data_IF_820743371882
#
_entry.id   IF_820743371882
#
_cell.length_a   1.000
_cell.length_b   1.000
_cell.length_c   1.000
_cell.angle_alpha   90.00
_cell.angle_beta   90.00
_cell.angle_gamma   90.00
#
_symmetry.space_group_name_H-M   'P 1'
#
loop_
_entity.id
_entity.type
_entity.pdbx_description
1 polymer ?
#
# COMPACT_ATOMS: atom_id res chain seq x y z
N UNK A 1 34.63 -8.68 19.56
CA UNK A 1 34.05 -9.62 18.47
C UNK A 1 32.72 -10.09 19.51
N UNK A 2 31.90 -9.28 19.18
CA UNK A 2 30.37 -9.28 19.77
C UNK A 2 29.61 -8.90 18.92
N UNK A 3 28.46 -9.92 17.87
CA UNK A 3 27.98 -9.60 17.12
C UNK A 3 27.37 -10.36 15.78
N UNK A 4 27.13 -11.90 16.46
CA UNK A 4 26.65 -13.10 15.39
C UNK A 4 25.31 -13.19 16.08
N UNK A 5 24.99 -13.49 17.41
CA UNK A 5 23.72 -13.45 18.36
C UNK A 5 22.31 -12.77 17.83
N UNK A 6 22.62 -11.39 17.43
CA UNK A 6 21.69 -10.42 16.93
C UNK A 6 20.89 -10.70 15.67
N UNK A 7 21.69 -11.15 14.56
CA UNK A 7 21.21 -11.50 13.46
C UNK A 7 20.40 -12.39 13.28
N UNK A 8 20.63 -13.92 13.72
CA UNK A 8 19.76 -15.13 13.53
C UNK A 8 18.69 -15.15 14.55
N UNK A 9 18.67 -14.51 15.14
CA UNK A 9 17.04 -14.44 15.97
C UNK A 9 16.29 -13.44 15.11
N UNK A 10 16.78 -12.31 14.70
CA UNK A 10 16.17 -11.31 14.03
C UNK A 10 15.94 -11.95 12.43
N UNK A 11 16.43 -13.27 11.76
CA UNK A 11 16.24 -13.48 10.37
C UNK A 11 15.09 -14.56 10.64
N UNK A 12 15.00 -15.54 11.65
CA UNK A 12 14.01 -16.44 12.43
C UNK A 12 12.53 -15.34 12.35
N UNK A 13 13.19 -14.81 13.30
CA UNK A 13 11.10 -13.67 14.04
C UNK A 13 10.77 -13.43 12.00
N UNK A 14 11.41 -12.94 11.45
CA UNK A 14 11.02 -11.96 10.05
C UNK A 14 10.43 -13.59 9.07
N UNK A 15 10.95 -14.69 9.51
CA UNK A 15 10.45 -15.79 8.65
C UNK A 15 9.56 -16.38 9.05
N UNK A 16 9.37 -16.99 10.21
CA UNK A 16 7.67 -17.11 10.91
C UNK A 16 6.81 -16.28 11.21
N UNK A 17 6.79 -15.02 10.89
CA UNK A 17 5.92 -13.48 10.68
C UNK A 17 5.66 -13.73 9.57
N UNK A 18 6.31 -13.83 8.33
CA UNK A 18 5.95 -14.01 6.93
C UNK A 18 4.94 -15.03 6.38
N UNK A 19 4.92 -16.14 7.32
CA UNK A 19 4.42 -17.84 7.14
C UNK A 19 2.81 -17.31 7.71
N UNK A 20 2.36 -15.98 8.85
CA UNK A 20 1.55 -15.86 9.33
C UNK A 20 0.76 -14.75 9.07
N UNK A 21 1.37 -13.33 8.12
CA UNK A 21 1.36 -12.39 7.58
C UNK A 21 0.25 -12.41 6.40
N UNK A 22 -1.17 -12.50 6.81
CA UNK A 22 -2.32 -12.46 5.68
C UNK A 22 -1.85 -11.40 4.39
N UNK A 23 -1.05 -10.56 4.78
CA UNK A 23 -1.01 -9.17 3.88
C UNK A 23 0.03 -9.61 2.83
N UNK A 24 1.04 -10.30 3.14
CA UNK A 24 2.46 -10.92 2.90
C UNK A 24 1.94 -11.98 1.48
N UNK A 25 0.81 -13.24 2.06
CA UNK A 25 0.44 -13.76 1.10
C UNK A 25 -0.51 -13.24 0.30
N UNK A 26 -1.47 -12.51 0.68
CA UNK A 26 -2.36 -11.07 -0.37
C UNK A 26 -1.19 -10.91 -1.65
N UNK A 27 -0.33 -10.03 -1.05
CA UNK A 27 0.59 -9.19 -1.75
C UNK A 27 1.45 -10.39 -2.95
N UNK A 28 1.33 -11.44 -2.47
CA UNK A 28 2.86 -12.74 -3.01
C UNK A 28 1.42 -12.98 -4.03
N UNK A 29 0.10 -13.16 -3.65
CA UNK A 29 -1.05 -13.40 -5.18
C UNK A 29 -1.16 -12.40 -6.12
N UNK A 30 -1.10 -10.94 -5.65
CA UNK A 30 -1.14 -9.95 -6.71
C UNK A 30 0.11 -9.86 -7.53
N UNK A 31 1.30 -10.02 -7.10
CA UNK A 31 2.69 -9.80 -7.64
C UNK A 31 3.27 -10.71 -8.59
N UNK A 32 2.34 -12.42 -8.19
CA UNK A 32 2.99 -13.21 -8.63
C UNK A 32 3.28 -13.32 -10.19
N UNK A 33 2.69 -12.95 -10.52
CA UNK A 33 2.95 -12.64 -12.18
C UNK A 33 4.77 -11.68 -12.39
N UNK A 34 5.23 -10.94 -12.15
CA UNK A 34 5.93 -10.42 -11.14
C UNK A 34 6.94 -11.46 -11.09
N UNK A 35 6.79 -11.96 -9.58
CA UNK A 35 7.95 -12.82 -9.22
C UNK A 35 8.33 -14.16 -9.73
N UNK A 36 7.23 -14.59 -10.63
CA UNK A 36 7.97 -15.40 -11.48
C UNK A 36 8.21 -15.47 -12.63
N UNK A 37 8.21 -14.65 -13.37
CA UNK A 37 9.11 -13.57 -14.56
C UNK A 37 10.53 -13.99 -14.81
N UNK A 38 10.83 -14.63 -14.00
CA UNK A 38 12.43 -14.62 -14.52
C UNK A 38 13.62 -13.58 -14.68
N UNK A 39 13.07 -12.72 -13.95
CA UNK A 39 13.79 -10.99 -13.29
C UNK A 39 15.50 -11.66 -13.17
N UNK A 40 15.85 -10.66 -12.91
CA UNK A 40 17.64 -10.78 -12.48
C UNK A 40 17.04 -10.49 -10.99
N UNK A 41 18.38 -10.89 -10.02
CA UNK A 41 18.44 -10.80 -8.97
C UNK A 41 18.13 -9.40 -8.31
N UNK A 42 18.90 -8.48 -9.29
CA UNK A 42 18.23 -7.17 -8.62
C UNK A 42 17.29 -6.56 -8.60
N UNK A 43 16.44 -6.68 -10.14
CA UNK A 43 15.26 -6.45 -9.79
C UNK A 43 13.93 -7.69 -8.68
N UNK A 44 14.36 -8.78 -8.69
CA UNK A 44 13.65 -9.39 -7.58
C UNK A 44 13.78 -8.71 -6.61
N UNK A 45 15.09 -8.15 -6.07
CA UNK A 45 15.61 -7.71 -4.81
C UNK A 45 14.78 -6.89 -4.43
N UNK A 46 14.45 -5.86 -5.71
CA UNK A 46 13.35 -4.59 -5.66
C UNK A 46 12.03 -5.15 -5.35
N UNK A 47 11.89 -6.06 -6.42
CA UNK A 47 10.25 -6.49 -5.71
C UNK A 47 9.58 -7.21 -4.55
N UNK A 48 10.95 -7.49 -4.11
CA UNK A 48 11.23 -7.79 -2.66
C UNK A 48 10.81 -6.81 -1.15
N UNK A 49 11.38 -5.95 -2.07
CA UNK A 49 11.66 -4.71 -1.10
C UNK A 49 10.15 -4.16 -1.36
N UNK A 50 9.87 -3.51 -2.42
CA UNK A 50 8.49 -3.35 -2.65
C UNK A 50 7.51 -3.92 -2.41
N UNK A 51 7.74 -5.31 -2.42
CA UNK A 51 6.27 -6.17 -1.70
C UNK A 51 6.36 -5.90 -0.18
N UNK A 52 7.87 -5.84 0.36
CA UNK A 52 7.70 -5.21 1.91
C UNK A 52 7.26 -3.77 2.84
N UNK A 53 7.42 -3.00 1.18
CA UNK A 53 6.76 -1.84 1.54
C UNK A 53 5.48 -1.69 1.58
N UNK A 54 4.66 -1.88 0.79
CA UNK A 54 3.08 -1.91 0.94
C UNK A 54 2.63 -3.33 2.06
N UNK A 55 3.22 -4.02 2.26
CA UNK A 55 2.87 -4.99 2.99
C UNK A 55 2.72 -4.30 4.98
N UNK A 56 3.79 -3.43 4.84
CA UNK A 56 3.54 -2.18 5.76
C UNK A 56 2.95 -1.12 6.02
N UNK A 57 2.19 -0.91 4.60
CA UNK A 57 1.18 0.07 4.37
C UNK A 57 -0.14 -0.51 4.39
N UNK A 58 -0.53 -1.95 3.96
CA UNK A 58 -1.37 -2.03 4.43
C UNK A 58 -1.82 -2.72 5.91
N UNK A 59 -0.79 -3.01 6.70
CA UNK A 59 -1.10 -2.92 8.33
C UNK A 59 -1.32 -1.59 8.62
N UNK A 60 -0.89 -0.77 8.36
CA UNK A 60 -1.29 0.71 8.57
C UNK A 60 -2.52 1.27 8.33
N UNK A 61 -2.53 0.99 7.33
CA UNK A 61 -4.29 0.99 6.76
C UNK A 61 -5.39 0.48 7.13
N UNK A 62 -4.81 -0.67 7.67
CA UNK A 62 -5.86 -1.81 8.16
C UNK A 62 -6.14 -1.06 9.51
N UNK A 63 -4.99 -0.95 10.30
CA UNK A 63 -5.45 -0.25 11.92
C UNK A 63 -6.04 1.45 11.88
N UNK A 64 -5.80 1.99 11.16
CA UNK A 64 -6.14 3.49 10.97
C UNK A 64 -7.63 3.06 10.57
N UNK A 65 -7.44 2.15 9.37
CA UNK A 65 -9.62 1.88 8.87
C UNK A 65 -10.37 1.53 10.09
N UNK A 66 -9.89 0.42 11.03
CA UNK A 66 -10.39 0.13 12.44
C UNK A 66 -11.10 1.35 12.90
N UNK A 67 -9.77 2.80 13.15
CA UNK A 67 -9.97 3.91 13.77
C UNK A 67 -10.65 5.26 13.65
N UNK A 68 -10.59 4.26 11.88
CA UNK A 68 -12.09 5.70 11.02
C UNK A 68 -13.56 4.49 11.15
N UNK A 69 -13.67 3.67 11.31
CA UNK A 69 -14.69 2.93 11.61
C UNK A 69 -15.21 3.16 12.66
N UNK A 70 -14.68 3.07 13.63
CA UNK A 70 -15.07 3.81 15.11
C UNK A 70 -15.36 5.39 15.35
N UNK A 71 -14.66 6.02 14.63
CA UNK A 71 -14.97 7.62 14.45
C UNK A 71 -15.97 7.84 14.02
N UNK A 72 -16.54 7.20 13.06
CA UNK A 72 -17.84 7.95 12.40
C UNK A 72 -18.63 7.08 12.73
N UNK A 73 -19.08 6.30 13.52
CA UNK A 73 -19.88 5.91 14.56
C UNK A 73 -20.97 6.51 14.98
N UNK A 74 -21.60 6.79 14.35
CA UNK A 74 -22.74 7.64 14.54
C UNK A 74 -22.82 9.24 14.54
N UNK A 75 -21.90 9.41 13.11
CA UNK A 75 -21.82 11.01 12.55
C UNK A 75 -23.31 11.04 11.51
N UNK A 76 -24.49 11.86 11.09
CA UNK A 76 -24.85 12.17 10.28
C UNK A 76 -24.81 11.96 8.75
N UNK A 77 -25.69 11.69 7.87
CA UNK A 77 -25.71 12.06 6.60
C UNK A 77 -24.51 13.19 6.23
N UNK A 78 -24.96 14.26 6.95
CA UNK A 78 -23.98 15.62 6.32
C UNK A 78 -22.91 15.31 6.71
N UNK A 79 -22.40 15.00 7.95
CA UNK A 79 -21.08 14.96 8.56
C UNK A 79 -20.59 14.27 7.30
N UNK A 80 -20.22 12.89 7.39
CA UNK A 80 -20.31 12.40 6.63
C UNK A 80 -19.76 12.48 5.07
N UNK A 81 -20.72 13.28 4.50
CA UNK A 81 -20.62 14.39 3.47
C UNK A 81 -19.45 15.38 3.15
N UNK A 82 -19.55 15.92 4.64
CA UNK A 82 -17.86 17.14 4.52
C UNK A 82 -16.82 15.82 4.76
N UNK A 83 -16.62 14.91 5.49
CA UNK A 83 -15.70 14.22 5.02
C UNK A 83 -14.90 13.42 4.09
N UNK A 84 -16.15 13.23 3.27
CA UNK A 84 -15.64 12.55 1.76
C UNK A 84 -15.20 13.72 0.85
N UNK A 85 -16.02 14.44 1.18
CA UNK A 85 -15.45 15.97 0.19
C UNK A 85 -14.26 16.25 1.17
N UNK A 86 -13.77 16.26 2.06
CA UNK A 86 -12.79 16.80 2.53
C UNK A 86 -11.39 15.81 2.16
N UNK A 87 -11.97 14.51 1.97
CA UNK A 87 -11.02 13.27 1.56
C UNK A 87 -10.47 13.07 -0.08
N UNK A 88 -11.44 14.03 -0.73
CA UNK A 88 -11.25 13.86 -2.34
C UNK A 88 -9.70 14.71 -3.00
N UNK A 89 -9.68 15.88 -1.78
CA UNK A 89 -8.22 16.75 -2.50
C UNK A 89 -7.05 15.71 -1.87
N UNK A 90 -7.10 15.03 -0.73
CA UNK A 90 -5.71 14.52 -0.12
C UNK A 90 -6.09 13.03 -0.83
N UNK A 91 -6.93 12.03 -1.55
CA UNK A 91 -6.76 10.84 -2.07
C UNK A 91 -6.48 11.18 -3.54
N UNK A 92 -6.78 12.57 -4.44
CA UNK A 92 -6.29 12.69 -5.32
C UNK A 92 -5.12 13.21 -5.50
N UNK A 93 -4.23 14.70 -4.87
CA UNK A 93 -3.39 14.54 -4.70
C UNK A 93 -1.90 14.35 -4.35
N UNK A 94 -2.09 13.31 -3.24
CA UNK A 94 -1.71 11.82 -3.31
C UNK A 94 -1.81 10.84 -4.06
N UNK A 95 -2.08 10.58 -4.90
CA UNK A 95 -2.42 9.81 -5.79
C UNK A 95 -2.13 9.88 -6.74
N UNK A 96 -2.52 11.02 -6.97
CA UNK A 96 -1.63 11.75 -8.55
C UNK A 96 0.26 12.29 -8.17
N UNK A 97 0.60 12.80 -7.16
CA UNK A 97 1.72 12.87 -6.60
C UNK A 97 2.52 11.62 -6.71
N UNK A 98 2.17 11.18 -6.29
CA UNK A 98 2.61 9.56 -6.07
C UNK A 98 3.03 8.87 -7.34
N UNK A 99 2.05 8.82 -8.70
CA UNK A 99 2.09 8.16 -9.47
C UNK A 99 3.13 9.12 -10.50
N UNK A 100 3.24 10.32 -9.86
CA UNK A 100 3.94 11.38 -10.98
C UNK A 100 5.67 11.04 -9.95
N UNK A 101 5.97 10.88 -9.26
CA UNK A 101 7.01 10.82 -8.36
C UNK A 101 7.03 8.96 -8.70
N UNK A 102 6.53 8.48 -9.06
CA UNK A 102 7.26 6.80 -9.34
C UNK A 102 8.05 6.51 -10.68
N UNK A 103 9.17 5.61 -10.14
CA UNK A 103 10.15 5.29 -10.05
C UNK A 103 10.85 5.73 -11.57
N UNK A 104 10.08 5.68 -12.44
CA UNK A 104 10.80 6.20 -13.78
C UNK A 104 11.87 6.94 -13.37
N UNK A 105 13.15 6.92 -14.29
CA UNK A 105 14.37 8.29 -14.12
C UNK A 105 14.77 8.38 -13.13
N UNK A 106 14.75 7.53 -11.52
CA UNK A 106 15.23 7.86 -10.49
C UNK A 106 17.08 7.18 -10.74
N UNK A 107 18.38 7.76 -10.30
CA UNK A 107 19.24 7.03 -10.54
C UNK A 107 19.14 6.14 -9.37
N UNK A 108 20.14 4.93 -9.39
CA UNK A 108 20.17 3.94 -8.80
C UNK A 108 20.80 4.22 -7.29
N UNK A 109 21.61 5.06 -6.65
CA UNK A 109 21.87 5.82 -5.75
C UNK A 109 20.96 6.09 -4.90
N UNK A 110 19.60 6.78 -5.70
CA UNK A 110 18.54 7.78 -4.83
C UNK A 110 16.99 6.61 -4.53
N UNK A 111 17.34 4.99 -5.03
CA UNK A 111 16.38 4.19 -4.54
C UNK A 111 15.59 3.89 -3.55
N UNK A 112 16.92 3.91 -2.58
CA UNK A 112 15.94 3.62 -0.93
C UNK A 112 15.28 5.23 -0.01
N UNK A 113 15.95 6.27 -0.90
CA UNK A 113 15.10 7.65 -0.23
C UNK A 113 13.96 7.63 -1.53
N UNK A 114 13.89 7.18 -2.41
CA UNK A 114 12.37 7.34 -3.31
C UNK A 114 11.56 6.09 -2.74
N UNK A 115 12.14 4.87 -2.23
CA UNK A 115 11.23 3.46 -1.73
C UNK A 115 10.52 4.53 -0.62
N UNK A 116 11.15 5.43 0.42
CA UNK A 116 10.99 5.68 1.85
C UNK A 116 9.79 7.19 1.52
N UNK A 117 10.31 7.71 0.34
CA UNK A 117 9.28 9.01 -0.02
C UNK A 117 7.55 8.50 -0.61
N UNK A 118 7.77 7.21 -1.44
CA UNK A 118 6.49 6.68 -1.89
C UNK A 118 6.19 6.05 -1.04
N UNK A 119 6.63 5.33 -0.05
CA UNK A 119 5.87 4.40 1.09
C UNK A 119 4.79 5.50 2.02
N UNK A 120 5.53 6.96 2.40
CA UNK A 120 4.65 8.03 3.57
C UNK A 120 3.33 8.57 1.80
N UNK A 121 3.82 8.49 0.71
CA UNK A 121 2.62 9.10 0.12
C UNK A 121 2.11 8.24 -0.26
N UNK A 122 1.91 6.91 -0.47
CA UNK A 122 1.37 5.82 -0.71
C UNK A 122 0.60 5.56 0.92
N UNK A 123 1.23 5.56 1.61
CA UNK A 123 0.26 5.64 3.46
C UNK A 123 -0.64 6.43 3.25
N UNK A 124 -0.46 7.78 2.68
CA UNK A 124 -1.63 8.88 2.97
C UNK A 124 -2.06 8.79 2.32
N UNK A 125 -2.18 8.08 0.80
CA UNK A 125 -3.37 7.92 -0.36
C UNK A 125 -3.88 6.41 0.54
N UNK A 126 -3.47 5.99 0.75
CA UNK A 126 -3.97 4.48 1.59
C UNK A 126 -5.08 4.60 2.30
N UNK A 127 -4.73 4.92 3.39
CA UNK A 127 -5.54 5.68 5.00
C UNK A 127 -6.73 6.41 4.33
N UNK A 128 -6.29 7.51 3.40
CA UNK A 128 -7.35 8.70 2.85
C UNK A 128 -8.71 8.02 2.05
N UNK A 129 -7.93 6.96 1.47
CA UNK A 129 -9.05 6.32 0.07
C UNK A 129 -10.05 5.31 0.91
N UNK A 130 -9.21 4.61 1.74
CA UNK A 130 -9.90 3.65 2.90
C UNK A 130 -11.49 4.29 3.82
N UNK A 131 -10.31 5.60 4.33
CA UNK A 131 -10.93 6.38 5.15
C UNK A 131 -12.36 7.02 4.46
N UNK A 132 -11.95 7.35 2.84
CA UNK A 132 -13.19 7.74 2.04
C UNK A 132 -14.56 6.48 1.90
N UNK A 133 -13.68 5.66 1.44
CA UNK A 133 -14.23 4.53 1.41
C UNK A 133 -15.69 4.01 2.57
N UNK A 134 -14.98 3.87 3.70
CA UNK A 134 -15.60 3.71 4.61
C UNK A 134 -16.82 4.62 5.03
N UNK A 135 -16.57 6.04 4.48
CA UNK A 135 -17.65 6.98 4.67
C UNK A 135 -18.76 6.94 3.81
N UNK A 136 -18.13 6.59 2.61
CA UNK A 136 -19.10 6.41 1.24
C UNK A 136 -19.55 5.16 1.46
N UNK A 137 -19.40 4.09 2.50
CA UNK A 137 -19.93 2.97 2.53
C UNK A 137 -21.33 3.17 3.22
N UNK A 138 -20.92 4.08 4.55
CA UNK A 138 -21.90 4.20 5.49
C UNK A 138 -22.84 5.49 5.07
N UNK A 139 -23.13 5.99 4.05
CA UNK A 139 -23.81 6.67 3.53
C UNK A 139 -24.53 5.78 2.18
N UNK A 140 -24.32 5.02 1.99
CA UNK A 140 -24.97 3.81 0.57
C UNK A 140 -25.64 3.11 1.64
N UNK A 141 -26.45 2.53 0.33
CA UNK A 141 -27.55 1.54 0.96
C UNK A 141 -26.49 0.45 0.81
N UNK A 142 -26.78 -0.75 1.62
CA UNK A 142 -26.44 -2.40 2.08
C UNK A 142 -26.28 -2.55 0.98
N UNK A 143 -27.04 -3.42 -0.28
CA UNK A 143 -26.92 -3.70 -1.62
C UNK A 143 -26.25 -3.38 -2.46
N UNK A 144 -25.30 -2.01 -2.51
CA UNK A 144 -24.40 -1.44 -2.66
C UNK A 144 -22.83 -1.69 -2.76
N UNK A 145 -22.96 -2.04 -0.77
CA UNK A 145 -21.46 -2.23 -0.52
C UNK A 145 -20.37 -3.38 -1.09
N UNK A 146 -21.03 -4.58 -1.93
CA UNK A 146 -19.92 -4.89 -2.12
C UNK A 146 -19.81 -4.33 -3.61
N UNK A 147 -19.89 -3.99 -4.37
CA UNK A 147 -19.65 -3.39 -5.34
C UNK A 147 -18.15 -1.99 -5.04
N UNK A 148 -18.62 -1.29 -4.06
CA UNK A 148 -17.86 -0.62 -3.41
C UNK A 148 -16.80 -0.98 -3.00
N UNK A 149 -16.71 -2.26 -2.19
CA UNK A 149 -15.83 -2.65 -1.54
C UNK A 149 -14.69 -3.61 -3.16
N UNK A 150 -15.10 -3.89 -3.72
CA UNK A 150 -14.38 -4.40 -5.19
C UNK A 150 -13.87 -3.14 -5.96
N UNK A 151 -14.35 -2.36 -6.14
CA UNK A 151 -13.87 -0.71 -6.65
C UNK A 151 -12.55 -0.51 -6.18
N UNK A 152 -12.78 -0.11 -4.77
CA UNK A 152 -11.78 0.25 -4.07
C UNK A 152 -10.77 -0.54 -3.72
N UNK A 153 -10.89 -2.05 -3.72
CA UNK A 153 -9.53 -3.42 -3.22
C UNK A 153 -9.65 -3.18 -5.26
N UNK A 154 -9.99 -3.45 -6.18
CA UNK A 154 -9.30 -3.28 -7.15
C UNK A 154 -8.20 -1.97 -7.81
N UNK A 155 -8.77 -1.01 -7.10
CA UNK A 155 -7.60 0.57 -6.91
C UNK A 155 -6.61 0.03 -6.61
N UNK A 156 -6.62 -0.38 -4.67
CA UNK A 156 -5.30 -0.34 -3.87
C UNK A 156 -4.60 -1.27 -5.10
N UNK A 157 -5.21 -2.83 -5.29
CA UNK A 157 -4.20 -3.47 -6.39
C UNK A 157 -3.66 -3.30 -7.29
N UNK A 158 -4.75 -1.81 -8.10
CA UNK A 158 -4.05 -1.05 -9.71
C UNK A 158 -2.70 -0.89 -9.05
N UNK A 159 -2.86 0.29 -8.37
CA UNK A 159 -1.87 0.98 -7.79
C UNK A 159 -0.28 0.27 -7.37
N UNK A 160 -0.57 -0.68 -6.89
CA UNK A 160 0.35 -1.76 -5.89
C UNK A 160 1.27 -2.52 -7.26
N UNK A 161 0.40 -2.80 -8.08
CA UNK A 161 0.74 -3.17 -9.50
C UNK A 161 1.64 -2.08 -10.00
N UNK A 162 1.13 -1.28 -10.30
CA UNK A 162 1.51 0.16 -10.99
C UNK A 162 3.30 0.61 -10.65
N UNK A 163 2.88 0.27 -9.42
CA UNK A 163 4.08 0.80 -8.42
C UNK A 163 5.19 0.03 -8.97
N UNK A 164 4.99 -1.18 -8.10
CA UNK A 164 6.20 -2.05 -9.15
C UNK A 164 6.32 -2.28 -10.07
N UNK A 165 5.80 -2.18 -11.28
CA UNK A 165 6.18 -2.56 -12.68
C UNK A 165 6.52 -1.26 -13.04
N UNK A 166 6.43 -0.01 -12.07
CA UNK A 166 7.03 1.27 -13.08
C UNK A 166 8.53 1.31 -11.88
N UNK A 167 8.77 0.85 -11.02
CA UNK A 167 10.06 0.76 -10.01
C UNK A 167 11.24 -0.16 -10.96
N UNK A 168 10.17 -1.26 -11.60
CA UNK A 168 11.38 -2.50 -12.58
C UNK A 168 11.61 -1.61 -13.62
N UNK A 169 11.60 0.28 -14.18
CA UNK A 169 11.80 0.90 -14.95
C UNK A 169 13.07 1.16 -14.30
N UNK A 170 13.54 1.82 -13.21
CA UNK A 170 14.84 2.04 -12.81
C UNK A 170 15.85 1.71 -12.94
N UNK A 171 16.87 2.07 -13.69
CA UNK A 171 18.24 2.29 -13.76
C UNK A 171 18.22 1.34 -15.58
N UNK A 172 17.06 1.59 -16.04
CA UNK A 172 17.18 1.01 -17.68
C UNK A 172 17.93 2.60 -18.10
N UNK A 173 17.80 3.34 -17.48
CA UNK A 173 18.94 4.49 -18.46
C UNK A 173 19.90 4.52 -17.62
#
# INVERSE_FOLDING_TARGET
MVGTGSSVCHALSETVLRRIDPFYHILHLVLRGLLTSGLTKPELAFVQDNLNKHRKVLWIDFFSTFGVLFGLRGATAEELGIVITALLAPVMVMGAAWFAISFGGIPGKLIDTAMTVTFWMFTAFAVSFSAMAVAVMMVSPIPVWPALVLIFGAALVSCILYDTMDGLKVGLD
#
